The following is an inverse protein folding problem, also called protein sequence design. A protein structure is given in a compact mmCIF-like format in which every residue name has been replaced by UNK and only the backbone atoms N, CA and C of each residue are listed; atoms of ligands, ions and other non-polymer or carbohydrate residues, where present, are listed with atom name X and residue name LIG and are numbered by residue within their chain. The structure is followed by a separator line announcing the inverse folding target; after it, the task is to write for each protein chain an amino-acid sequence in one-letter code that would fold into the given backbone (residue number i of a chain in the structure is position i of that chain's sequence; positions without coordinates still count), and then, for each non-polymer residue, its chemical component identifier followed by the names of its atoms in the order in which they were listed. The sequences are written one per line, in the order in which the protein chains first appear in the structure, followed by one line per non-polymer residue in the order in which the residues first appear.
data_IF_102292049872
#
_entry.id   IF_102292049872
#
_cell.length_a   1.000
_cell.length_b   1.000
_cell.length_c   1.000
_cell.angle_alpha   90.00
_cell.angle_beta   90.00
_cell.angle_gamma   90.00
#
_symmetry.space_group_name_H-M   'P 1'
#
loop_
_entity.id
_entity.type
_entity.pdbx_description
1 polymer ?
#
# COMPACT_ATOMS: atom_id res chain seq x y z
N UNK A 1 -30.64 -8.54 3.73
CA UNK A 1 -30.18 -7.69 2.68
C UNK A 1 -28.56 -8.00 3.24
N UNK A 2 -27.30 -8.60 2.29
CA UNK A 2 -25.99 -8.76 3.10
C UNK A 2 -25.57 -7.50 2.42
N UNK A 3 -24.86 -6.64 3.25
CA UNK A 3 -24.02 -5.74 2.92
C UNK A 3 -22.47 -6.03 2.27
N UNK A 4 -22.48 -6.04 1.65
CA UNK A 4 -20.88 -6.11 0.72
C UNK A 4 -20.25 -5.21 1.18
N UNK A 5 -19.33 -5.01 2.10
CA UNK A 5 -17.87 -4.06 1.72
C UNK A 5 -17.12 -3.79 0.29
N UNK A 6 -17.01 -2.64 0.01
CA UNK A 6 -16.33 -2.77 -1.64
C UNK A 6 -14.84 -2.13 -1.44
N UNK A 7 -13.90 -2.42 -1.21
CA UNK A 7 -12.69 -2.13 -0.74
C UNK A 7 -11.76 -1.62 -2.03
N UNK A 8 -11.65 -0.08 -2.11
CA UNK A 8 -10.81 0.59 -3.16
C UNK A 8 -9.30 0.52 -2.68
N UNK A 9 -8.36 -0.51 -3.20
CA UNK A 9 -6.84 -0.49 -2.86
C UNK A 9 -6.09 -0.28 -3.83
N UNK A 10 -4.78 0.28 -3.85
CA UNK A 10 -3.59 1.04 -4.16
C UNK A 10 -2.55 0.89 -3.73
N UNK A 11 -1.98 0.77 -4.69
CA UNK A 11 -0.32 0.35 -4.40
C UNK A 11 0.43 1.63 -4.89
N UNK A 12 1.12 2.64 -3.94
CA UNK A 12 1.91 3.43 -4.28
C UNK A 12 1.84 4.80 -2.91
N UNK A 13 0.40 5.07 -1.99
CA UNK A 13 0.50 5.42 -1.20
C UNK A 13 1.23 5.13 -0.01
N UNK A 14 2.05 6.11 0.40
CA UNK A 14 2.90 5.86 1.78
C UNK A 14 2.21 5.52 2.91
N UNK A 15 1.29 6.26 3.18
CA UNK A 15 -0.28 5.79 4.64
C UNK A 15 -0.41 4.47 4.57
N UNK A 16 -0.65 3.88 3.21
CA UNK A 16 -1.33 2.86 2.70
C UNK A 16 -0.86 1.59 3.36
N UNK A 17 0.67 1.76 3.89
CA UNK A 17 1.72 0.85 4.59
C UNK A 17 0.51 0.56 5.64
N UNK A 18 0.24 1.59 6.69
CA UNK A 18 -0.46 1.19 7.97
C UNK A 18 -1.99 0.50 7.75
N UNK A 19 -2.63 0.65 6.35
CA UNK A 19 -3.68 -0.41 5.88
C UNK A 19 -3.24 -1.61 5.44
N UNK A 20 -2.29 -1.61 4.60
CA UNK A 20 -1.90 -3.44 4.42
C UNK A 20 -1.38 -3.99 5.53
N UNK A 21 -1.23 -3.60 6.73
CA UNK A 21 -0.32 -4.10 7.65
C UNK A 21 -1.69 -4.74 8.47
N UNK A 22 -3.40 -4.19 8.64
CA UNK A 22 -3.91 -4.44 9.39
C UNK A 22 -5.49 -4.65 8.82
N UNK A 23 -5.70 -4.57 7.24
CA UNK A 23 -6.46 -5.00 6.78
C UNK A 23 -7.41 -6.22 6.93
N UNK A 24 -6.40 -7.34 7.04
CA UNK A 24 -7.00 -8.57 6.88
C UNK A 24 -7.56 -9.30 8.32
N UNK A 25 -6.78 -8.45 9.39
CA UNK A 25 -7.62 -8.59 10.39
C UNK A 25 -8.82 -8.11 10.75
N UNK A 26 -9.27 -6.61 10.13
CA UNK A 26 -10.32 -5.88 10.52
C UNK A 26 -11.26 -6.42 9.71
N UNK A 27 -11.14 -6.59 8.27
CA UNK A 27 -11.77 -7.72 7.72
C UNK A 27 -12.49 -8.71 8.07
N UNK A 28 -11.83 -10.10 9.22
CA UNK A 28 -11.95 -11.24 9.30
C UNK A 28 -12.65 -10.70 10.68
N UNK A 29 -12.53 -9.54 11.30
CA UNK A 29 -13.59 -9.59 12.84
C UNK A 29 -14.64 -9.04 12.78
N UNK A 30 -14.92 -8.19 11.39
CA UNK A 30 -15.80 -7.16 11.58
C UNK A 30 -16.78 -7.55 10.17
N UNK A 31 -16.46 -7.78 8.91
CA UNK A 31 -17.07 -7.99 7.94
C UNK A 31 -17.02 -9.00 7.06
N UNK A 32 -18.28 -9.87 6.88
CA UNK A 32 -18.41 -11.36 6.30
C UNK A 32 -18.05 -11.40 4.59
N UNK A 33 -18.51 -10.26 4.31
CA UNK A 33 -18.02 -10.35 2.67
C UNK A 33 -17.55 -8.81 1.91
N UNK A 34 -16.63 -9.07 1.39
CA UNK A 34 -16.08 -7.74 0.69
C UNK A 34 -15.57 -7.70 -0.74
N UNK A 35 -15.40 -7.11 -1.48
CA UNK A 35 -15.13 -7.24 -2.42
C UNK A 35 -13.61 -6.34 -3.07
N UNK A 36 -12.61 -6.40 -3.44
CA UNK A 36 -11.44 -5.87 -3.56
C UNK A 36 -10.86 -5.31 -4.91
N UNK A 37 -11.33 -4.20 -5.26
CA UNK A 37 -10.97 -3.22 -6.44
C UNK A 37 -10.10 -2.84 -6.48
N UNK A 38 -8.84 -2.95 -6.94
CA UNK A 38 -7.70 -2.11 -7.07
C UNK A 38 -7.78 -1.21 -8.22
N UNK A 39 -6.96 -0.03 -8.05
CA UNK A 39 -6.85 0.96 -8.70
C UNK A 39 -5.60 2.05 -8.58
N UNK A 40 -5.27 2.55 -9.61
CA UNK A 40 -3.99 3.33 -9.66
C UNK A 40 -4.07 4.55 -9.15
N UNK A 41 -4.08 5.51 -7.63
CA UNK A 41 -4.48 6.43 -7.12
C UNK A 41 -3.23 7.34 -7.99
N UNK A 42 -2.05 6.72 -7.87
CA UNK A 42 -0.69 7.68 -7.96
C UNK A 42 -0.91 8.49 -9.74
N UNK A 43 -1.95 7.24 -10.81
CA UNK A 43 -1.99 8.01 -12.06
C UNK A 43 -3.04 9.34 -11.86
N UNK A 44 -4.15 9.02 -11.02
CA UNK A 44 -5.49 10.11 -11.04
C UNK A 44 -4.58 11.23 -10.53
N UNK A 45 -3.86 10.97 -9.26
CA UNK A 45 -3.43 12.14 -8.84
C UNK A 45 -1.92 13.04 -9.85
N UNK A 46 -1.48 12.16 -10.85
CA UNK A 46 -0.53 12.75 -11.82
C UNK A 46 -1.54 13.90 -12.68
N UNK A 47 -2.69 12.69 -13.01
CA UNK A 47 -3.16 13.38 -13.90
C UNK A 47 -4.27 14.64 -13.47
N UNK A 48 -4.88 14.60 -12.09
CA UNK A 48 -5.50 15.80 -11.58
C UNK A 48 -4.12 16.82 -11.17
N UNK A 49 -3.11 16.89 -11.36
CA UNK A 49 -1.86 17.66 -10.86
C UNK A 49 -1.81 18.13 -9.36
N UNK A 50 -2.35 16.96 -8.41
CA UNK A 50 -2.87 16.95 -7.32
C UNK A 50 -1.81 15.84 -6.63
N UNK A 51 -0.71 16.20 -5.87
CA UNK A 51 0.22 15.19 -5.42
C UNK A 51 0.43 15.59 -4.14
N UNK A 52 -0.15 15.36 -2.70
CA UNK A 52 -0.12 15.25 -1.87
C UNK A 52 1.18 15.61 -1.18
N UNK A 53 2.35 15.14 -1.16
CA UNK A 53 3.02 14.63 -0.53
C UNK A 53 4.76 15.09 -1.70
N UNK A 54 4.69 16.15 -2.56
CA UNK A 54 5.67 15.90 -3.59
C UNK A 54 7.41 16.42 -2.93
N UNK A 55 8.18 15.49 -3.36
CA UNK A 55 9.52 15.26 -3.36
C UNK A 55 10.07 16.76 -2.70
N UNK A 56 9.82 17.84 -3.61
CA UNK A 56 9.99 19.87 -3.38
C UNK A 56 9.92 19.70 -1.94
N UNK A 57 8.95 19.44 -1.30
CA UNK A 57 8.28 19.78 0.28
C UNK A 57 9.23 19.17 1.11
N UNK A 58 10.25 19.58 0.96
CA UNK A 58 11.23 18.56 2.03
C UNK A 58 10.99 18.16 3.10
N UNK A 59 9.95 19.47 4.14
CA UNK A 59 9.47 19.70 5.75
C UNK A 59 8.23 18.51 5.95
N UNK A 60 7.63 18.58 4.59
CA UNK A 60 5.88 17.45 4.49
C UNK A 60 5.87 16.52 4.47
N UNK A 61 7.07 16.33 3.63
CA UNK A 61 7.86 14.97 3.33
C UNK A 61 8.25 14.01 4.83
N UNK A 62 9.17 14.84 5.82
CA UNK A 62 9.98 14.40 6.57
C UNK A 62 8.80 14.23 7.99
N UNK A 63 7.64 15.47 8.18
CA UNK A 63 6.32 15.01 8.30
C UNK A 63 5.85 13.89 8.26
N UNK A 64 5.44 13.17 7.04
CA UNK A 64 4.86 11.82 6.90
C UNK A 64 5.16 10.58 7.06
N UNK A 65 6.76 10.86 7.55
CA UNK A 65 7.31 9.76 7.47
C UNK A 65 7.49 9.42 9.10
N UNK A 66 7.58 10.54 9.85
CA UNK A 66 7.37 10.69 11.40
C UNK A 66 6.03 10.20 11.83
N UNK A 67 5.22 10.68 11.15
CA UNK A 67 3.37 10.39 11.28
C UNK A 67 3.16 8.97 11.31
N UNK A 68 3.89 8.21 9.95
CA UNK A 68 3.66 6.66 9.58
C UNK A 68 4.55 5.91 10.97
N UNK A 69 5.68 6.70 11.48
CA UNK A 69 6.33 5.77 12.54
C UNK A 69 5.33 6.15 13.69
N UNK A 70 4.57 7.20 13.49
CA UNK A 70 3.92 7.24 14.85
C UNK A 70 2.78 6.36 15.20
N UNK A 71 1.88 6.59 13.93
CA UNK A 71 0.74 5.17 13.89
C UNK A 71 1.23 3.83 13.65
N UNK A 72 2.53 3.52 13.05
CA UNK A 72 2.83 2.40 13.29
C UNK A 72 2.63 1.70 14.82
N UNK A 73 3.66 2.13 15.81
CA UNK A 73 3.61 2.53 17.03
C UNK A 73 2.35 2.04 17.61
N UNK A 74 1.42 2.85 17.36
CA UNK A 74 -0.04 2.99 18.05
C UNK A 74 -0.54 1.81 17.55
N UNK A 75 -1.12 1.33 16.14
CA UNK A 75 -1.60 0.37 15.72
C UNK A 75 -0.61 -1.46 16.20
N UNK A 76 0.27 -1.32 17.00
CA UNK A 76 1.34 -2.22 17.09
C UNK A 76 1.48 -3.11 16.05
N UNK A 77 1.73 -2.60 14.51
CA UNK A 77 2.21 -3.01 13.50
C UNK A 77 3.62 -2.79 13.46
N UNK A 78 4.63 -3.62 12.55
CA UNK A 78 5.94 -3.28 12.56
C UNK A 78 6.16 -1.88 11.74
N UNK A 79 7.45 -1.26 12.93
CA UNK A 79 7.51 0.37 12.43
C UNK A 79 8.77 0.16 11.72
N UNK A 80 8.83 1.10 10.60
CA UNK A 80 9.43 1.18 9.42
C UNK A 80 10.69 1.98 9.62
N UNK A 81 12.26 1.59 9.46
CA UNK A 81 13.25 2.73 9.30
C UNK A 81 12.49 3.64 8.23
N UNK A 82 12.55 5.33 8.07
CA UNK A 82 12.13 5.93 7.32
C UNK A 82 13.21 7.02 6.99
N UNK A 83 13.45 7.42 5.71
CA UNK A 83 12.80 6.91 4.53
C UNK A 83 13.07 5.84 4.03
N UNK A 84 11.74 5.49 3.26
CA UNK A 84 11.81 4.48 2.46
C UNK A 84 11.64 4.91 0.87
N UNK A 85 12.14 3.85 -0.03
CA UNK A 85 12.54 4.30 -1.61
C UNK A 85 10.99 5.05 -1.87
N UNK A 86 10.79 6.05 -2.75
CA UNK A 86 9.83 6.93 -2.66
C UNK A 86 9.74 8.53 -3.66
N UNK A 87 9.11 8.64 -3.95
CA UNK A 87 7.79 7.80 -4.87
C UNK A 87 8.24 7.06 -5.74
N UNK A 88 7.43 5.72 -5.70
CA UNK A 88 7.06 4.54 -6.53
C UNK A 88 7.18 5.25 -8.20
N UNK A 89 8.33 4.34 -8.66
CA UNK A 89 8.90 4.24 -10.32
C UNK A 89 7.97 3.83 -10.85
N UNK A 90 7.60 1.93 -10.53
CA UNK A 90 6.57 1.24 -11.25
C UNK A 90 5.67 1.23 -10.48
N UNK A 91 4.97 2.44 -10.35
CA UNK A 91 3.33 2.21 -10.03
C UNK A 91 2.57 1.74 -10.72
N UNK A 92 2.58 1.37 -12.35
CA UNK A 92 1.50 1.22 -12.94
C UNK A 92 1.46 -0.23 -12.83
N UNK A 93 3.04 -1.20 -12.87
CA UNK A 93 3.13 -2.22 -13.01
C UNK A 93 2.87 -3.42 -11.63
N UNK A 94 2.90 -2.38 -10.50
CA UNK A 94 2.63 -2.81 -9.30
C UNK A 94 1.05 -3.13 -9.10
N UNK A 95 0.09 -2.26 -9.48
CA UNK A 95 -1.28 -1.85 -9.59
C UNK A 95 -1.36 -3.00 -10.29
N UNK A 96 -0.89 -2.70 -11.87
CA UNK A 96 -1.55 -4.07 -12.85
C UNK A 96 -1.38 -5.57 -12.07
N UNK A 97 -0.17 -6.00 -11.22
CA UNK A 97 0.05 -7.33 -10.68
C UNK A 97 -1.44 -7.23 -9.74
N UNK A 98 -1.33 -5.65 -8.76
CA UNK A 98 -2.76 -6.12 -8.02
C UNK A 98 -4.33 -6.13 -8.85
N UNK A 99 -4.29 -6.03 -9.74
CA UNK A 99 -5.56 -6.44 -10.84
C UNK A 99 -5.68 -7.96 -10.91
N UNK A 100 -3.98 -8.62 -11.08
CA UNK A 100 -4.54 -9.82 -11.42
C UNK A 100 -4.45 -10.59 -9.84
N UNK A 101 -4.42 -10.20 -9.04
CA UNK A 101 -4.13 -10.71 -7.73
C UNK A 101 -5.73 -10.73 -7.28
N UNK A 102 -6.30 -9.58 -7.82
CA UNK A 102 -7.51 -9.87 -7.08
C UNK A 102 -8.64 -10.66 -8.20
N UNK A 103 -8.20 -10.79 -8.96
CA UNK A 103 -8.67 -11.71 -10.32
C UNK A 103 -8.50 -13.23 -9.83
N UNK A 104 -7.13 -13.24 -9.63
CA UNK A 104 -7.50 -14.72 -9.31
C UNK A 104 -7.43 -14.83 -7.53
N UNK A 105 -7.69 -14.33 -6.63
CA UNK A 105 -7.97 -14.35 -5.33
C UNK A 105 -6.96 -13.97 -4.06
N UNK A 106 -5.94 -13.71 -4.09
CA UNK A 106 -4.63 -13.58 -3.50
C UNK A 106 -3.80 -12.04 -3.60
N UNK A 107 -4.91 -11.07 -3.49
CA UNK A 107 -4.48 -9.30 -3.78
C UNK A 107 -4.19 -9.27 -2.19
N UNK A 108 -5.06 -10.22 -1.21
CA UNK A 108 -4.39 -9.51 0.20
C UNK A 108 -2.93 -9.94 0.39
N UNK A 109 -2.86 -11.01 0.21
CA UNK A 109 -1.16 -11.96 0.16
C UNK A 109 -0.26 -11.03 -0.37
N UNK A 110 -0.78 -9.96 -1.57
CA UNK A 110 0.66 -9.27 -1.98
C UNK A 110 0.49 -8.35 -1.71
N UNK A 111 -0.71 -7.56 -1.30
CA UNK A 111 -0.79 -6.02 -1.12
C UNK A 111 -0.07 -6.17 0.54
N UNK A 112 -0.40 -7.06 1.40
CA UNK A 112 0.34 -7.37 2.68
C UNK A 112 2.06 -7.25 2.29
N UNK A 113 2.57 -8.19 1.53
CA UNK A 113 3.81 -8.50 1.15
C UNK A 113 4.79 -7.79 0.65
N UNK A 114 3.81 -7.22 -0.60
CA UNK A 114 4.76 -6.06 -0.95
C UNK A 114 4.88 -4.69 -0.70
N UNK A 115 4.28 -4.35 0.56
CA UNK A 115 4.08 -3.22 1.31
C UNK A 115 5.27 -3.59 2.52
N UNK A 116 4.87 -4.63 3.00
CA UNK A 116 5.86 -5.46 4.11
C UNK A 116 7.28 -4.92 2.93
N UNK A 117 7.65 -5.40 2.35
CA UNK A 117 8.97 -6.07 1.92
C UNK A 117 9.41 -4.09 1.65
N UNK A 118 8.57 -3.54 0.88
CA UNK A 118 8.62 -1.86 0.47
C UNK A 118 9.21 -1.18 1.64
N UNK A 119 8.50 -1.34 2.90
CA UNK A 119 8.69 -0.26 3.97
C UNK A 119 9.47 -1.22 5.28
N UNK A 120 9.94 -2.28 5.56
CA UNK A 120 10.68 -3.07 6.28
C UNK A 120 11.99 -3.27 5.47
N UNK A 121 12.27 -3.58 4.35
CA UNK A 121 13.40 -4.79 4.14
C UNK A 121 13.89 -3.18 2.55
N UNK A 122 13.22 -2.54 2.61
CA UNK A 122 13.35 -1.22 1.34
C UNK A 122 13.27 -1.45 0.09
N UNK A 123 13.11 -2.63 -0.11
CA UNK A 123 12.43 -3.11 -1.27
C UNK A 123 11.34 -2.30 -2.29
N UNK A 124 11.95 -1.23 -3.03
CA UNK A 124 10.75 -0.60 -3.63
C UNK A 124 9.61 -1.65 -4.01
N UNK A 125 7.84 -1.71 -4.03
CA UNK A 125 6.99 -2.15 -4.66
C UNK A 125 7.40 -1.79 -6.38
N UNK A 126 7.22 -2.80 -6.93
CA UNK A 126 7.16 -3.10 -7.90
C UNK A 126 8.75 -3.26 -8.91
N UNK A 127 9.51 -3.42 -7.73
CA UNK A 127 11.00 -3.45 -8.20
C UNK A 127 11.30 -4.98 -8.78
N UNK A 128 12.10 -5.31 -9.01
CA UNK A 128 12.44 -6.50 -9.60
C UNK A 128 13.01 -7.32 -8.39
N UNK A 129 13.32 -6.79 -7.63
CA UNK A 129 13.59 -7.62 -6.08
C UNK A 129 12.00 -8.17 -5.44
N UNK A 130 11.65 -6.75 -5.14
CA UNK A 130 10.14 -6.89 -4.85
C UNK A 130 9.76 -7.89 -5.31
N UNK A 131 9.09 -7.97 -6.36
CA UNK A 131 8.41 -8.73 -6.97
C UNK A 131 8.95 -9.97 -6.82
N UNK A 132 10.39 -10.47 -6.92
CA UNK A 132 10.88 -11.74 -6.84
C UNK A 132 10.71 -12.52 -5.61
N UNK A 133 10.83 -11.63 -4.48
CA UNK A 133 10.13 -12.45 -3.36
C UNK A 133 8.81 -12.52 -2.56
N UNK A 134 7.42 -12.50 -4.03
CA UNK A 134 6.55 -12.51 -3.59
C UNK A 134 6.06 -14.24 -3.65
N UNK A 135 5.45 -14.85 -2.61
CA UNK A 135 4.99 -16.06 -2.80
C UNK A 135 3.78 -16.07 -3.46
N UNK A 136 3.17 -16.70 -4.67
CA UNK A 136 1.85 -16.69 -4.24
C UNK A 136 1.39 -18.20 -4.21
#
# INVERSE_FOLDING_TARGET
MSNTLVCWLSIGSTYTYLTSQRLRSALNQQVKDFIIKPFNIRKIMIDMENIPFPRSKSEKVEYMWKDIQRRALKYEILIPETPVPYPLKNFDLSNLIGVLAAREGWYLDYFETTYQLWFINHLEAGSEKNLSLIHI
#
